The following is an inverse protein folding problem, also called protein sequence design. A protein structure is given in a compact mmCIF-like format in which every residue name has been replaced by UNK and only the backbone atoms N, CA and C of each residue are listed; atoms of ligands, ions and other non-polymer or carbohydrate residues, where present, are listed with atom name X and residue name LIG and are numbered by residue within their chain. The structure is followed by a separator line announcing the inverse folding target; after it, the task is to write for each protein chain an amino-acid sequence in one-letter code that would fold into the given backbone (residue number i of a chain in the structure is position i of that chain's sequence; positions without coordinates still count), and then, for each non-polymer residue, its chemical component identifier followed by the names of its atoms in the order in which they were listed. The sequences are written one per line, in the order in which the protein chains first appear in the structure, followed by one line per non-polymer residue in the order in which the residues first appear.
data_IF_727770258591
#
_entry.id   IF_727770258591
#
_cell.length_a   1.000
_cell.length_b   1.000
_cell.length_c   1.000
_cell.angle_alpha   90.00
_cell.angle_beta   90.00
_cell.angle_gamma   90.00
#
_symmetry.space_group_name_H-M   'P 1'
#
loop_
_entity.id
_entity.type
_entity.pdbx_description
1 polymer ?
#
# COMPACT_ATOMS: atom_id res chain seq x y z
N UNK A 1 -15.90 6.73 1.28
CA UNK A 1 -15.48 5.40 2.29
C UNK A 1 -14.87 4.30 2.15
N UNK A 2 -13.67 4.27 2.23
CA UNK A 2 -12.89 3.22 1.65
C UNK A 2 -12.67 1.96 2.51
N UNK A 3 -12.85 1.11 1.21
CA UNK A 3 -13.22 -0.49 1.20
C UNK A 3 -11.85 -1.10 1.45
N UNK A 4 -11.70 -2.43 1.84
CA UNK A 4 -9.99 -2.85 2.22
C UNK A 4 -10.85 -4.30 2.31
N UNK A 5 -9.55 -4.78 0.86
CA UNK A 5 -9.84 -6.47 0.35
C UNK A 5 -8.24 -7.10 0.93
N UNK A 6 -8.41 -8.02 1.58
CA UNK A 6 -7.37 -8.88 2.14
C UNK A 6 -7.12 -9.95 1.08
N UNK A 7 -5.82 -9.98 0.48
CA UNK A 7 -5.55 -11.06 -0.51
C UNK A 7 -3.91 -11.92 0.19
N UNK A 8 -4.39 -12.96 0.12
CA UNK A 8 -3.26 -13.85 0.51
C UNK A 8 -2.05 -13.92 -0.88
N UNK A 9 -0.52 -13.83 -0.16
CA UNK A 9 0.38 -13.61 -1.06
C UNK A 9 1.21 -14.52 -0.52
N UNK A 10 2.03 -15.00 -1.30
CA UNK A 10 3.63 -15.72 -1.25
C UNK A 10 2.81 -17.17 0.16
N UNK A 11 3.03 -17.61 0.89
CA UNK A 11 2.96 -18.40 1.85
C UNK A 11 1.97 -18.16 2.59
N UNK A 12 2.61 -17.29 3.82
CA UNK A 12 2.29 -16.36 4.51
C UNK A 12 1.63 -15.00 4.98
N UNK A 13 2.04 -14.34 3.51
CA UNK A 13 1.63 -12.90 3.61
C UNK A 13 0.11 -12.47 3.08
N UNK A 14 -0.20 -11.45 3.51
CA UNK A 14 -1.27 -10.38 3.50
C UNK A 14 -1.12 -9.61 2.21
N UNK A 15 -1.48 -9.51 1.03
CA UNK A 15 -1.67 -7.78 0.22
C UNK A 15 -2.79 -7.02 0.54
N UNK A 16 -2.85 -6.29 1.26
CA UNK A 16 -4.22 -5.04 1.38
C UNK A 16 -4.84 -4.21 0.09
N UNK A 17 -5.59 -4.43 -0.22
CA UNK A 17 -6.28 -3.59 -1.39
C UNK A 17 -7.50 -2.26 -1.06
N UNK A 18 -7.14 -1.09 -1.09
CA UNK A 18 -7.80 -0.40 -0.80
C UNK A 18 -9.10 0.59 -2.17
N UNK A 19 -10.31 0.70 -1.78
CA UNK A 19 -11.18 1.16 -2.96
C UNK A 19 -11.35 2.06 -2.50
N UNK A 20 -11.36 3.10 -2.97
CA UNK A 20 -12.59 4.22 -2.81
C UNK A 20 -14.08 3.94 -3.48
N UNK A 21 -15.06 4.65 -2.79
CA UNK A 21 -16.41 4.93 -3.06
C UNK A 21 -17.02 4.97 -4.69
N UNK A 22 -16.30 5.47 -5.04
CA UNK A 22 -16.79 6.03 -6.60
C UNK A 22 -16.20 5.64 -7.84
N UNK A 23 -14.90 5.38 -7.40
CA UNK A 23 -14.13 5.22 -8.98
C UNK A 23 -13.65 3.41 -9.02
N UNK A 24 -13.25 3.32 -10.77
CA UNK A 24 -13.44 1.79 -10.57
C UNK A 24 -11.26 1.86 -10.46
N UNK A 25 -11.09 1.96 -9.43
CA UNK A 25 -9.31 2.25 -9.04
C UNK A 25 -9.22 1.95 -7.73
N UNK A 26 -8.07 1.33 -7.46
CA UNK A 26 -7.56 0.76 -6.07
C UNK A 26 -6.34 1.11 -5.90
N UNK A 27 -6.06 1.23 -4.74
CA UNK A 27 -4.29 1.01 -4.28
C UNK A 27 -4.14 -0.30 -3.34
N UNK A 28 -2.31 -0.69 -3.83
CA UNK A 28 -2.23 -1.84 -2.96
C UNK A 28 -1.32 -1.38 -1.82
N UNK A 29 -1.39 -2.18 -1.07
CA UNK A 29 -0.57 -2.26 0.57
C UNK A 29 0.39 -3.37 0.28
N UNK A 30 1.75 -3.10 0.32
CA UNK A 30 2.70 -4.26 0.35
C UNK A 30 2.59 -5.56 -0.42
N UNK A 31 2.34 -5.30 -1.80
CA UNK A 31 2.29 -6.54 -2.91
C UNK A 31 3.37 -7.34 -2.85
N UNK A 32 3.68 -7.88 -2.20
CA UNK A 32 4.76 -9.09 -1.59
C UNK A 32 5.18 -9.67 -3.39
N UNK A 33 3.57 -10.42 -3.91
CA UNK A 33 3.71 -11.01 -5.26
C UNK A 33 2.27 -10.32 -5.97
N UNK A 34 2.67 -10.18 -7.64
CA UNK A 34 2.36 -9.48 -8.13
C UNK A 34 0.85 -9.98 -8.76
N UNK A 35 1.31 -11.54 -8.81
CA UNK A 35 -0.08 -12.70 -9.74
C UNK A 35 -1.82 -12.57 -8.74
N UNK A 36 -1.50 -12.48 -7.43
CA UNK A 36 -3.03 -12.20 -6.70
C UNK A 36 -3.72 -10.61 -7.00
N UNK A 37 -2.65 -9.63 -6.91
CA UNK A 37 -3.08 -8.34 -7.31
C UNK A 37 -3.66 -8.38 -8.90
N UNK A 38 -3.33 -8.78 -10.30
CA UNK A 38 -3.40 -8.81 -11.15
C UNK A 38 -4.78 -9.86 -11.28
N UNK A 39 -5.11 -10.53 -10.59
CA UNK A 39 -5.84 -11.73 -11.06
C UNK A 39 -7.37 -10.69 -10.22
N UNK A 40 -7.18 -10.53 -9.19
CA UNK A 40 -8.17 -9.69 -8.23
C UNK A 40 -8.42 -8.31 -9.34
N UNK A 41 -8.08 -7.62 -9.56
CA UNK A 41 -7.98 -6.48 -10.64
C UNK A 41 -8.70 -6.85 -11.76
N UNK A 42 -8.42 -7.86 -12.63
CA UNK A 42 -8.68 -8.24 -13.84
C UNK A 42 -10.75 -8.54 -13.36
N UNK A 43 -10.78 -9.36 -12.54
CA UNK A 43 -11.81 -10.19 -11.91
C UNK A 43 -12.87 -8.73 -12.00
N UNK A 44 -12.48 -7.72 -10.84
CA UNK A 44 -13.42 -6.59 -10.76
C UNK A 44 -13.48 -5.39 -11.50
N UNK A 45 -12.66 -5.76 -12.89
CA UNK A 45 -12.28 -4.41 -13.70
C UNK A 45 -11.64 -2.94 -13.30
N UNK A 46 -10.88 -3.40 -12.48
CA UNK A 46 -10.25 -2.09 -11.70
C UNK A 46 -9.03 -1.92 -12.10
N UNK A 47 -8.47 -0.68 -11.96
CA UNK A 47 -7.27 -0.39 -12.55
C UNK A 47 -6.23 -0.05 -11.22
N UNK A 48 -5.22 0.05 -11.05
CA UNK A 48 -4.67 -0.11 -10.22
C UNK A 48 -3.80 1.61 -10.21
N UNK A 49 -4.27 2.42 -9.01
CA UNK A 49 -3.91 3.67 -9.08
C UNK A 49 -2.36 3.88 -8.24
N UNK A 50 -1.99 3.25 -7.48
CA UNK A 50 -1.12 3.12 -6.36
C UNK A 50 -0.62 2.02 -5.72
N UNK A 51 0.42 1.92 -5.08
CA UNK A 51 1.14 1.30 -4.86
C UNK A 51 2.00 1.86 -3.26
N UNK A 52 1.31 1.44 -2.02
CA UNK A 52 2.02 1.27 -1.11
C UNK A 52 2.53 0.98 -0.07
N UNK A 53 3.96 0.93 0.26
CA UNK A 53 4.36 0.18 1.03
C UNK A 53 4.94 0.67 2.01
N UNK A 54 4.89 -0.36 3.35
CA UNK A 54 5.68 0.04 4.76
C UNK A 54 6.61 0.13 4.89
N UNK A 55 7.31 -0.61 4.14
CA UNK A 55 9.03 -1.16 4.56
C UNK A 55 9.43 -1.70 3.16
N UNK A 56 10.72 -2.01 3.21
CA UNK A 56 11.59 -2.55 1.64
C UNK A 56 11.48 -4.08 1.73
N UNK A 57 11.20 -4.84 2.76
CA UNK A 57 11.41 -6.13 2.64
C UNK A 57 10.65 -6.86 1.23
N UNK A 58 11.50 -7.80 0.65
CA UNK A 58 11.03 -8.59 -0.31
C UNK A 58 9.60 -9.24 -0.01
N UNK A 59 9.24 -9.69 0.42
CA UNK A 59 7.94 -10.30 0.86
C UNK A 59 6.62 -8.93 1.05
N UNK A 60 7.24 -7.64 1.24
CA UNK A 60 6.32 -6.61 0.79
C UNK A 60 6.00 -5.65 0.00
N UNK A 61 7.30 -6.02 -1.40
CA UNK A 61 7.81 -5.01 -2.50
C UNK A 61 8.06 -6.34 -3.61
N UNK A 62 7.99 -7.14 -3.17
CA UNK A 62 8.50 -8.19 -4.21
C UNK A 62 7.68 -7.88 -5.87
N UNK A 63 6.54 -8.06 -5.59
CA UNK A 63 5.19 -7.24 -6.95
C UNK A 63 5.53 -6.09 -7.57
N UNK A 64 6.17 -4.66 -6.80
CA UNK A 64 5.97 -3.97 -7.60
C UNK A 64 6.83 -3.14 -8.54
N UNK A 65 8.14 -4.22 -9.67
CA UNK A 65 8.27 -3.82 -10.55
C UNK A 65 7.40 -4.38 -11.76
N UNK A 66 6.55 -5.66 -10.95
CA UNK A 66 5.10 -6.12 -12.40
C UNK A 66 4.28 -5.32 -12.24
N UNK A 67 3.72 -4.81 -11.20
CA UNK A 67 2.61 -4.20 -11.07
C UNK A 67 2.75 -2.53 -11.67
N UNK A 68 3.86 -2.21 -11.73
CA UNK A 68 4.55 -1.13 -12.89
C UNK A 68 4.50 -1.26 -14.24
N UNK A 69 5.23 -2.43 -14.36
CA UNK A 69 4.93 -2.60 -15.80
C UNK A 69 3.89 -2.36 -16.47
N UNK A 70 2.51 -3.18 -15.44
CA UNK A 70 0.90 -3.39 -16.34
C UNK A 70 0.64 -1.82 -16.09
N UNK A 71 0.93 -1.00 -15.09
CA UNK A 71 0.39 0.35 -14.41
C UNK A 71 1.23 1.65 -14.82
N UNK A 72 2.31 1.99 -15.78
CA UNK A 72 3.68 2.79 -15.31
C UNK A 72 2.90 4.10 -15.35
N UNK A 73 3.56 4.81 -14.24
CA UNK A 73 3.63 6.06 -14.09
C UNK A 73 2.58 6.25 -12.72
N UNK A 74 1.58 5.01 -12.19
CA UNK A 74 1.18 5.30 -10.49
C UNK A 74 2.48 5.51 -9.80
N UNK A 75 1.87 6.67 -8.61
CA UNK A 75 2.65 6.12 -7.62
C UNK A 75 2.86 5.37 -6.89
N UNK A 76 4.71 5.14 -6.06
CA UNK A 76 4.97 4.25 -5.22
C UNK A 76 5.49 4.97 -4.09
N UNK A 77 4.62 4.76 -2.97
CA UNK A 77 4.83 5.62 -1.48
C UNK A 77 5.43 4.63 -1.00
N UNK A 78 6.70 5.36 -0.53
CA UNK A 78 7.12 4.80 0.96
C UNK A 78 8.20 5.44 1.59
N UNK A 79 8.24 5.34 3.02
CA UNK A 79 9.37 5.62 3.85
C UNK A 79 10.38 6.43 3.03
N UNK A 80 11.09 7.81 3.77
CA UNK A 80 11.75 8.63 2.88
C UNK A 80 13.18 7.57 3.19
N UNK A 81 13.71 7.22 4.73
CA UNK A 81 14.70 6.90 4.72
C UNK A 81 14.78 5.32 4.27
N UNK A 82 13.90 4.37 3.27
CA UNK A 82 13.78 3.43 2.71
C UNK A 82 14.10 3.90 1.23
N UNK A 83 14.85 5.34 1.09
CA UNK A 83 14.97 5.80 -0.32
C UNK A 83 16.31 4.48 -0.99
N UNK A 84 15.97 4.37 -2.30
CA UNK A 84 16.77 3.20 -2.94
C UNK A 84 16.74 1.76 -2.74
N UNK A 85 16.10 1.50 -1.22
CA UNK A 85 15.49 -0.16 -1.20
C UNK A 85 14.39 -0.46 -1.79
N UNK A 86 13.30 0.38 -2.23
CA UNK A 86 11.86 0.11 -2.30
C UNK A 86 11.92 0.24 -3.71
N UNK A 87 11.30 -1.01 -4.62
CA UNK A 87 11.74 -0.80 -6.09
C UNK A 87 10.56 0.33 -6.80
N UNK A 88 11.11 1.08 -7.49
CA UNK A 88 10.27 2.50 -8.23
C UNK A 88 9.74 3.29 -7.52
N UNK A 89 10.02 3.28 -6.27
CA UNK A 89 9.38 4.65 -4.89
C UNK A 89 9.86 5.77 -5.87
N UNK A 90 8.11 6.73 -5.94
CA UNK A 90 8.63 7.99 -5.90
C UNK A 90 7.79 9.14 -5.23
N UNK A 91 7.60 8.55 -4.16
CA UNK A 91 7.10 9.31 -2.84
C UNK A 91 7.78 8.91 -1.85
N UNK A 92 8.56 9.64 -1.02
CA UNK A 92 9.14 9.57 0.25
C UNK A 92 8.50 10.19 1.38
N UNK A 93 8.38 9.48 2.13
CA UNK A 93 6.81 10.05 3.37
C UNK A 93 7.93 9.64 4.67
N UNK A 94 7.58 11.27 5.66
CA UNK A 94 8.26 10.91 6.79
C UNK A 94 6.90 11.18 7.66
N UNK A 95 7.31 11.08 9.16
CA UNK A 95 6.84 11.22 10.19
C UNK A 95 5.21 12.60 10.09
N UNK A 96 4.27 12.31 10.17
CA UNK A 96 2.53 13.38 10.21
C UNK A 96 2.90 13.89 8.53
N UNK A 97 3.53 13.12 7.33
CA UNK A 97 3.05 13.32 6.07
C UNK A 97 1.89 12.98 6.22
N UNK A 98 0.80 13.23 5.37
CA UNK A 98 -0.23 13.23 4.64
C UNK A 98 -0.16 12.27 3.13
N UNK A 99 -0.95 11.50 2.57
CA UNK A 99 -0.86 11.11 1.70
C UNK A 99 -2.42 11.28 1.27
N UNK A 100 -2.49 11.13 -0.21
CA UNK A 100 -4.28 10.62 -1.08
C UNK A 100 -4.45 9.41 -1.78
N UNK A 101 -5.18 8.72 -1.00
CA UNK A 101 -5.41 7.40 -1.93
C UNK A 101 -6.48 6.91 -2.50
N UNK A 102 -6.66 7.05 -4.01
CA UNK A 102 -8.29 6.75 -3.73
C UNK A 102 -9.07 7.23 -3.01
N UNK A 103 -9.45 8.55 -3.11
CA UNK A 103 -9.69 9.60 -2.55
C UNK A 103 -10.02 9.58 -0.74
N UNK A 104 -9.42 8.81 -0.38
CA UNK A 104 -9.18 8.53 0.98
C UNK A 104 -7.67 9.34 2.06
N UNK A 105 -7.45 10.18 2.70
CA UNK A 105 -6.35 10.42 3.10
C UNK A 105 -5.94 9.84 4.60
N UNK A 106 -4.36 9.55 4.14
CA UNK A 106 -3.88 8.71 5.29
C UNK A 106 -2.66 9.88 5.72
N UNK A 107 -2.38 9.18 6.67
CA UNK A 107 -1.48 9.93 7.86
C UNK A 107 0.11 9.08 8.29
N UNK A 108 1.03 9.05 7.89
CA UNK A 108 2.33 8.24 7.97
C UNK A 108 2.55 8.66 9.44
N UNK A 109 3.15 7.38 10.10
CA UNK A 109 3.72 7.13 11.25
C UNK A 109 5.22 6.80 10.81
N UNK A 110 6.05 7.11 11.63
CA UNK A 110 7.03 6.30 11.71
C UNK A 110 7.13 5.51 12.67
N UNK A 111 7.09 4.02 12.37
CA UNK A 111 7.40 2.88 13.63
C UNK A 111 8.65 2.00 13.06
N UNK A 112 9.45 2.42 13.75
CA UNK A 112 10.94 2.03 13.84
C UNK A 112 10.89 0.57 14.33
N UNK A 113 11.81 -0.56 14.43
CA UNK A 113 11.72 -1.49 15.27
C UNK A 113 11.84 -2.59 14.22
N UNK A 114 11.24 -3.07 13.35
CA UNK A 114 11.46 -4.02 12.34
C UNK A 114 12.38 -3.95 10.99
N UNK A 115 12.50 -2.50 10.62
CA UNK A 115 13.35 -2.26 10.13
C UNK A 115 13.49 -0.11 10.72
N UNK A 116 14.74 0.40 10.91
CA UNK A 116 14.65 1.74 10.58
C UNK A 116 13.95 2.54 9.78
N UNK A 117 13.21 1.99 8.98
CA UNK A 117 12.38 3.13 8.23
C UNK A 117 11.05 2.47 7.97
N UNK A 118 10.20 1.74 8.81
CA UNK A 118 9.51 1.19 8.33
C UNK A 118 8.05 2.15 8.93
N UNK A 119 7.72 2.39 8.21
CA UNK A 119 6.50 3.50 8.31
C UNK A 119 4.96 2.52 7.98
N UNK A 120 3.64 3.52 9.12
CA UNK A 120 2.43 2.97 8.96
C UNK A 120 1.55 3.64 8.37
N UNK A 121 0.67 3.39 8.11
CA UNK A 121 -0.46 4.73 7.02
C UNK A 121 -1.69 4.47 8.00
N UNK A 122 -2.26 5.72 8.64
CA UNK A 122 -3.45 5.49 9.09
C UNK A 122 -4.58 6.43 8.37
N UNK A 123 -5.45 5.74 7.98
CA UNK A 123 -6.43 6.03 7.54
C UNK A 123 -7.66 6.64 8.25
N UNK A 124 -8.35 7.52 8.70
CA UNK A 124 -9.06 7.80 9.74
C UNK A 124 -10.65 8.15 8.99
N UNK A 125 -11.25 6.83 9.84
CA UNK A 125 -13.03 6.92 9.05
C UNK A 125 -13.74 7.95 9.35
N UNK A 126 -13.26 9.79 10.29
CA UNK A 126 -13.90 10.44 10.63
C UNK A 126 -15.00 9.79 12.04
N UNK A 127 -14.91 8.93 12.34
CA UNK A 127 -16.19 8.51 13.50
C UNK A 127 -15.17 7.86 14.66
N UNK A 128 -14.08 8.55 15.27
CA UNK A 128 -13.45 8.22 16.07
C UNK A 128 -12.36 6.62 16.12
N UNK A 129 -12.04 6.07 15.07
CA UNK A 129 -11.94 4.80 14.20
C UNK A 129 -11.47 5.18 13.04
N UNK A 130 -10.79 4.31 12.14
CA UNK A 130 -9.80 4.06 10.95
C UNK A 130 -9.10 2.67 11.13
N UNK A 131 -8.23 2.84 9.76
CA UNK A 131 -7.29 1.40 9.40
C UNK A 131 -5.90 2.12 9.49
N UNK A 132 -5.58 1.17 10.57
CA UNK A 132 -3.85 1.02 10.36
C UNK A 132 -3.54 -0.02 9.77
N UNK A 133 -2.37 0.40 8.56
CA UNK A 133 -1.41 -0.74 7.92
C UNK A 133 0.19 0.14 8.20
N UNK A 134 0.58 -1.78 8.97
CA UNK A 134 1.80 -1.28 9.65
C UNK A 134 3.01 -2.96 9.75
N UNK A 135 2.75 -2.79 8.12
CA UNK A 135 3.00 -3.88 8.19
C UNK A 135 2.65 -5.28 7.24
N UNK A 136 2.53 -6.46 8.13
CA UNK A 136 1.57 -7.58 7.81
C UNK A 136 0.27 -7.34 9.14
N UNK A 137 0.14 -6.35 9.39
CA UNK A 137 -0.75 -6.02 10.89
C UNK A 137 -1.48 -5.37 10.03
N UNK A 138 -3.04 -5.53 9.75
CA UNK A 138 -4.45 -4.19 10.42
C UNK A 138 -5.10 -4.01 10.96
N UNK A 139 -5.22 -3.02 11.76
CA UNK A 139 -5.69 -2.48 13.01
C UNK A 139 -7.20 -1.84 12.29
N UNK A 140 -7.90 -2.42 13.04
CA UNK A 140 -9.06 -1.52 12.35
C UNK A 140 -10.10 -0.87 13.17
#
# INVERSE_FOLDING_TARGET
MLRVTILRALSDNYVFLLRGAAARECAVVDPGEAAPVVHYLEGEDLRLAAIVNTHHHGDHTGGNRELLKRSPGIPVYGGALDRGRIPGQTHFLAENDTVDVCGARARVLEVPGHTRAHVAYFFDSGDGGGDLFSGDTLFG
#
